data_IF_512401712601
#
_entry.id   IF_512401712601
#
_cell.length_a   1.000
_cell.length_b   1.000
_cell.length_c   1.000
_cell.angle_alpha   90.00
_cell.angle_beta   90.00
_cell.angle_gamma   90.00
#
_symmetry.space_group_name_H-M   'P 1'
#
loop_
_entity.id
_entity.type
_entity.pdbx_description
1 polymer ?
#
# COMPACT_ATOMS: atom_id res chain seq x y z
N UNK A 1 -20.08 5.31 26.14
CA UNK A 1 -19.74 4.30 25.26
C UNK A 1 -18.79 4.74 24.06
N UNK A 2 -17.79 3.41 24.34
CA UNK A 2 -16.29 4.06 23.40
C UNK A 2 -16.17 2.92 22.92
N UNK A 3 -16.22 3.54 21.24
CA UNK A 3 -15.93 2.78 20.02
C UNK A 3 -14.16 2.74 19.97
N UNK A 4 -14.06 1.21 20.62
CA UNK A 4 -13.13 0.39 20.04
C UNK A 4 -12.38 0.15 18.38
N UNK A 5 -11.84 1.55 17.94
CA UNK A 5 -11.82 1.38 16.66
C UNK A 5 -11.06 -0.44 16.33
N UNK A 6 -12.05 -0.82 15.16
CA UNK A 6 -11.69 -2.23 14.50
C UNK A 6 -10.32 -2.37 14.17
N UNK A 7 -9.17 -2.85 14.76
CA UNK A 7 -8.12 -2.55 13.77
C UNK A 7 -7.96 -3.53 12.71
N UNK A 8 -7.67 -3.20 11.70
CA UNK A 8 -8.24 -3.70 10.49
C UNK A 8 -6.58 -4.68 10.41
N UNK A 9 -6.96 -6.19 10.73
CA UNK A 9 -6.00 -6.93 10.97
C UNK A 9 -6.13 -7.85 9.20
N UNK A 10 -4.64 -8.55 8.96
CA UNK A 10 -4.23 -8.96 7.37
C UNK A 10 -3.72 -10.40 8.13
N UNK A 11 -4.08 -11.19 6.87
CA UNK A 11 -3.43 -12.54 6.87
C UNK A 11 -2.40 -12.53 6.09
N UNK A 12 -1.45 -13.05 6.46
CA UNK A 12 -0.18 -13.16 5.86
C UNK A 12 -0.35 -13.19 4.40
N UNK A 13 -1.01 -14.15 3.57
CA UNK A 13 -1.24 -14.09 1.95
C UNK A 13 -1.31 -12.41 2.16
N UNK A 14 -2.67 -12.35 2.24
CA UNK A 14 -2.97 -10.67 2.09
C UNK A 14 -2.04 -9.58 2.25
N UNK A 15 -1.50 -9.90 3.40
CA UNK A 15 -0.17 -8.72 3.57
C UNK A 15 0.95 -9.38 2.45
N UNK A 16 1.30 -10.36 1.97
CA UNK A 16 2.26 -10.40 0.97
C UNK A 16 2.04 -9.69 -0.04
N UNK A 17 0.40 -10.34 -0.53
CA UNK A 17 -0.31 -9.91 -1.97
C UNK A 17 0.13 -8.19 -1.51
N UNK A 18 -0.31 -7.55 -0.67
CA UNK A 18 -0.24 -5.87 -0.63
C UNK A 18 1.05 -5.55 -0.70
N UNK A 19 1.98 -6.43 -0.21
CA UNK A 19 3.43 -5.68 -0.56
C UNK A 19 4.30 -6.69 -1.42
N UNK A 20 3.29 -7.45 -2.26
CA UNK A 20 4.26 -7.29 -3.78
C UNK A 20 5.27 -8.29 -3.32
N UNK A 21 5.31 -9.56 -2.45
CA UNK A 21 6.14 -10.46 -2.74
C UNK A 21 5.36 -11.46 -1.89
N UNK A 22 6.14 -12.81 -1.69
CA UNK A 22 5.66 -14.06 -1.46
C UNK A 22 5.38 -14.60 -0.05
N UNK A 23 4.32 -15.02 0.04
CA UNK A 23 4.25 -15.58 1.69
C UNK A 23 4.76 -15.79 2.39
N UNK A 24 6.11 -16.72 1.89
CA UNK A 24 7.15 -17.26 2.46
C UNK A 24 8.03 -16.55 2.72
N UNK A 25 8.25 -15.38 1.72
CA UNK A 25 9.12 -13.73 2.21
C UNK A 25 8.67 -13.43 3.60
N UNK A 26 7.14 -13.16 3.88
CA UNK A 26 6.29 -12.26 4.79
C UNK A 26 6.62 -12.78 5.94
N UNK A 27 6.39 -14.23 5.75
CA UNK A 27 6.78 -15.36 7.26
C UNK A 27 8.04 -14.86 7.91
N UNK A 28 9.26 -15.14 6.44
CA UNK A 28 10.53 -15.18 7.64
C UNK A 28 11.02 -13.53 7.88
N UNK A 29 9.79 -12.41 7.15
CA UNK A 29 9.98 -11.13 8.57
C UNK A 29 9.71 -10.79 9.16
N UNK A 30 8.01 -12.21 9.43
CA UNK A 30 7.48 -11.83 10.80
C UNK A 30 8.12 -12.99 11.53
N UNK A 31 9.12 -14.16 11.55
CA UNK A 31 9.54 -14.49 12.11
C UNK A 31 11.26 -14.27 12.26
N UNK A 32 11.42 -13.11 12.01
CA UNK A 32 12.67 -12.07 11.77
C UNK A 32 12.43 -11.26 12.61
N UNK A 33 10.98 -10.78 13.00
CA UNK A 33 10.76 -9.79 13.94
C UNK A 33 10.39 -8.58 13.89
N UNK A 34 10.85 -8.64 11.57
CA UNK A 34 10.63 -7.39 11.33
C UNK A 34 9.29 -6.88 11.10
N UNK A 35 8.36 -7.35 10.99
CA UNK A 35 7.05 -7.15 10.82
C UNK A 35 6.54 -7.44 11.95
N UNK A 36 6.02 -6.88 12.93
CA UNK A 36 4.95 -7.50 14.01
C UNK A 36 3.71 -7.93 13.39
N UNK A 37 3.46 -9.72 13.89
CA UNK A 37 2.56 -10.32 14.03
C UNK A 37 1.89 -10.72 15.21
N UNK A 38 0.62 -11.12 15.40
CA UNK A 38 -0.29 -11.38 16.37
C UNK A 38 -1.48 -12.79 16.36
N UNK A 39 -1.52 -13.43 17.04
CA UNK A 39 -2.08 -14.59 16.84
C UNK A 39 -4.00 -14.46 17.04
N UNK A 40 -4.74 -14.09 16.32
CA UNK A 40 -6.11 -14.54 15.70
C UNK A 40 -6.67 -15.51 16.07
N UNK A 41 -7.98 -16.36 16.69
CA UNK A 41 -8.52 -17.37 16.40
C UNK A 41 -7.48 -18.75 15.40
N UNK A 42 -6.23 -18.67 16.73
CA UNK A 42 -5.03 -19.72 16.45
C UNK A 42 -4.13 -19.10 14.65
N UNK A 43 -4.38 -18.37 13.98
CA UNK A 43 -4.09 -17.79 12.69
C UNK A 43 -3.01 -16.37 12.69
N UNK A 44 -2.06 -16.40 12.15
CA UNK A 44 -0.81 -15.61 12.06
C UNK A 44 -1.53 -14.39 11.55
N UNK A 45 -1.79 -13.05 12.20
CA UNK A 45 -2.24 -11.92 11.51
C UNK A 45 -1.56 -10.79 11.79
N UNK A 46 -1.25 -9.53 10.79
CA UNK A 46 -0.25 -8.42 10.33
C UNK A 46 -1.34 -6.79 10.67
N UNK A 47 -1.09 -6.46 12.29
CA UNK A 47 -1.73 -5.53 12.40
C UNK A 47 -2.40 -4.61 11.32
N UNK A 48 -2.73 -3.85 10.54
CA UNK A 48 -2.61 -3.03 9.33
C UNK A 48 -1.82 -2.02 9.08
N UNK A 49 -1.73 -1.07 10.38
CA UNK A 49 -1.22 -0.01 11.17
C UNK A 49 0.28 -0.12 10.66
N UNK A 50 1.01 -1.77 11.48
CA UNK A 50 2.49 -1.96 11.53
C UNK A 50 2.39 -2.73 10.15
N UNK A 51 1.64 -3.47 9.46
CA UNK A 51 1.84 -3.54 7.35
C UNK A 51 2.42 -2.36 7.17
N UNK A 52 1.17 -1.42 7.38
CA UNK A 52 1.61 0.15 6.44
C UNK A 52 2.92 1.25 7.14
N UNK A 53 3.27 1.09 8.40
CA UNK A 53 4.52 1.47 8.66
C UNK A 53 6.00 0.71 7.91
N UNK A 54 5.86 -0.69 8.20
CA UNK A 54 6.85 -1.08 7.42
C UNK A 54 6.95 -1.16 5.68
N UNK A 55 5.73 -1.08 4.84
CA UNK A 55 5.57 -1.04 3.63
C UNK A 55 6.34 0.49 3.16
N UNK A 56 6.24 1.24 4.27
CA UNK A 56 7.05 3.22 3.96
C UNK A 56 8.19 2.67 4.28
N UNK A 57 8.52 2.08 5.09
CA UNK A 57 10.21 1.63 5.24
C UNK A 57 10.59 0.67 3.79
N UNK A 58 10.24 -0.12 3.68
CA UNK A 58 10.62 -0.76 2.99
C UNK A 58 10.82 -0.40 1.48
N UNK A 59 10.43 1.10 0.85
CA UNK A 59 9.97 1.54 -0.11
C UNK A 59 11.33 2.82 -0.39
N UNK A 60 11.72 3.17 0.92
CA UNK A 60 12.92 3.72 0.86
C UNK A 60 14.42 3.23 0.54
N UNK A 61 14.14 1.73 0.03
CA UNK A 61 15.77 1.15 -0.42
C UNK A 61 15.22 0.54 -1.66
N UNK A 62 15.71 0.71 -3.17
CA UNK A 62 15.52 0.45 -4.21
C UNK A 62 15.87 -0.93 -4.18
N UNK A 63 15.49 -2.35 -4.13
CA UNK A 63 15.66 -3.45 -4.84
C UNK A 63 15.60 -3.99 -6.19
N UNK A 64 16.71 -4.22 -6.63
CA UNK A 64 16.78 -4.15 -8.17
C UNK A 64 16.00 -5.47 -8.66
N UNK A 65 16.04 -6.63 -7.50
CA UNK A 65 15.75 -7.71 -7.48
C UNK A 65 14.07 -8.35 -7.90
N UNK A 66 13.54 -6.91 -7.54
CA UNK A 66 11.61 -7.31 -7.27
C UNK A 66 10.90 -7.02 -8.61
N UNK A 67 11.23 -7.60 -9.67
CA UNK A 67 10.91 -7.83 -10.77
C UNK A 67 10.06 -8.72 -11.09
N UNK A 68 8.70 -9.15 -10.20
CA UNK A 68 7.88 -10.39 -10.59
C UNK A 68 6.80 -9.76 -11.07
N UNK A 69 6.68 -10.23 -12.95
CA UNK A 69 5.43 -9.81 -13.38
C UNK A 69 4.29 -9.89 -13.02
N UNK A 70 3.45 -8.95 -13.00
CA UNK A 70 2.44 -9.32 -13.87
C UNK A 70 1.65 -7.63 -14.23
N UNK A 71 1.84 -8.02 -15.98
CA UNK A 71 1.19 -6.87 -16.85
C UNK A 71 -0.65 -7.12 -16.63
N UNK A 72 -1.19 -6.57 -15.48
CA UNK A 72 -2.86 -5.95 -15.90
C UNK A 72 -3.03 -4.54 -16.29
N UNK A 73 -2.06 -4.56 -17.61
CA UNK A 73 -1.78 -3.24 -18.39
C UNK A 73 -2.57 -1.94 -17.57
N UNK A 74 -2.16 -1.36 -16.86
CA UNK A 74 -2.22 -0.04 -15.64
C UNK A 74 -2.99 -0.23 -14.29
N UNK A 75 -3.74 -1.22 -14.30
CA UNK A 75 -4.16 -1.38 -12.61
C UNK A 75 -3.26 -1.92 -11.68
N UNK A 76 -2.82 -1.27 -11.04
CA UNK A 76 -1.93 -1.50 -9.88
C UNK A 76 -2.41 -1.59 -8.93
N UNK A 77 -2.43 -2.20 -7.92
CA UNK A 77 -3.24 -2.30 -6.32
C UNK A 77 -1.97 -1.72 -5.52
N UNK A 78 -2.65 -0.78 -4.40
CA UNK A 78 -1.86 -0.94 -3.70
C UNK A 78 -2.17 -0.33 -2.25
N UNK A 79 -1.66 0.77 -1.42
CA UNK A 79 -1.88 1.28 -0.79
C UNK A 79 -1.47 2.61 -0.73
N UNK A 80 -2.19 3.62 0.00
CA UNK A 80 -1.86 4.94 0.08
C UNK A 80 -1.23 5.54 1.62
N UNK A 81 -0.35 6.16 0.91
CA UNK A 81 0.72 6.30 2.56
C UNK A 81 0.57 7.63 2.71
N UNK A 82 0.41 8.49 1.50
CA UNK A 82 -0.03 10.19 2.48
C UNK A 82 -1.30 10.66 1.37
N UNK A 83 -1.50 11.58 2.63
CA UNK A 83 -2.94 12.03 1.42
C UNK A 83 -3.22 13.23 1.59
N UNK A 84 -2.83 14.59 0.96
CA UNK A 84 -1.87 16.44 0.88
C UNK A 84 -3.46 16.65 -0.02
N UNK A 85 -4.47 17.55 0.98
CA UNK A 85 -5.40 18.06 -0.01
C UNK A 85 -5.43 19.36 0.41
N UNK A 86 -5.63 20.34 -1.06
CA UNK A 86 -5.52 21.91 -1.04
C UNK A 86 -7.15 22.15 -1.66
N UNK A 87 -7.29 23.32 -1.16
CA UNK A 87 -8.91 23.36 -1.95
C UNK A 87 -9.75 23.03 -3.10
N UNK A 88 -8.57 22.42 -3.71
CA UNK A 88 -9.61 22.32 -4.86
C UNK A 88 -8.49 20.66 -5.57
N UNK A 89 -7.51 20.13 -5.37
CA UNK A 89 -6.65 19.07 -5.61
C UNK A 89 -6.17 18.42 -4.19
N UNK A 90 -5.97 16.97 -4.21
CA UNK A 90 -5.30 15.99 -3.66
C UNK A 90 -4.17 15.40 -4.48
N UNK A 91 -3.36 15.50 -3.38
CA UNK A 91 -2.36 15.08 -3.96
C UNK A 91 -2.18 13.31 -3.08
N UNK A 92 -2.34 12.59 -4.11
CA UNK A 92 -2.16 10.62 -3.19
C UNK A 92 -1.02 10.30 -3.47
N UNK A 93 -0.33 9.57 -2.40
CA UNK A 93 1.19 9.13 -2.62
C UNK A 93 0.52 7.80 -2.48
N UNK A 94 1.25 6.60 -2.99
CA UNK A 94 0.89 5.60 -3.07
C UNK A 94 2.05 4.32 -3.09
N UNK A 95 1.77 3.17 -2.44
CA UNK A 95 3.05 1.90 -2.74
C UNK A 95 1.94 1.26 -3.74
N UNK A 96 2.51 0.48 -4.81
CA UNK A 96 2.00 -0.59 -5.71
C UNK A 96 3.33 -1.69 -5.63
N UNK A 97 2.97 -2.75 -5.18
CA UNK A 97 4.25 -3.63 -5.23
C UNK A 97 5.80 -3.05 -5.18
N UNK A 98 6.38 -2.66 -6.25
CA UNK A 98 7.93 -2.34 -6.18
C UNK A 98 7.85 -0.50 -6.83
N UNK A 99 6.49 -0.09 -6.92
CA UNK A 99 6.46 1.33 -7.35
C UNK A 99 6.26 2.15 -6.08
N UNK A 100 6.83 3.17 -6.50
CA UNK A 100 5.88 4.29 -5.46
C UNK A 100 5.30 5.17 -6.39
N UNK A 101 3.90 5.63 -6.47
CA UNK A 101 3.06 6.33 -7.16
C UNK A 101 2.52 7.12 -6.65
N UNK A 102 2.08 8.36 -7.45
CA UNK A 102 1.39 9.89 -6.81
C UNK A 102 0.65 9.95 -7.64
N UNK A 103 -0.96 10.25 -7.73
CA UNK A 103 -2.34 10.28 -8.11
C UNK A 103 -2.84 12.04 -7.67
N UNK A 104 -2.58 12.65 -8.65
CA UNK A 104 -3.48 13.64 -8.16
C UNK A 104 -4.85 14.09 -8.66
N UNK A 105 -5.93 14.20 -8.21
CA UNK A 105 -7.30 14.15 -7.80
C UNK A 105 -8.17 15.49 -7.50
N UNK A 106 -9.27 15.10 -7.73
CA UNK A 106 -9.64 16.52 -6.90
C UNK A 106 -9.56 16.58 -5.58
N UNK A 107 -9.74 17.49 -4.71
CA UNK A 107 -9.83 17.18 -3.20
C UNK A 107 -11.44 16.35 -2.87
N UNK A 108 -12.65 17.04 -2.98
CA UNK A 108 -13.59 16.16 -2.93
C UNK A 108 -13.94 14.87 -3.46
N UNK A 109 -12.95 14.46 -4.88
CA UNK A 109 -12.84 12.96 -5.10
C UNK A 109 -12.09 12.25 -3.84
N UNK A 110 -10.58 12.66 -3.89
CA UNK A 110 -10.16 12.18 -2.58
C UNK A 110 -11.09 12.02 -1.16
N UNK A 111 -11.96 12.81 -1.01
CA UNK A 111 -12.82 13.06 0.28
C UNK A 111 -13.94 11.60 0.07
N UNK A 112 -14.87 11.91 -1.09
CA UNK A 112 -15.72 11.22 -0.84
C UNK A 112 -15.26 9.55 -1.22
N UNK A 113 -14.10 9.39 -1.90
CA UNK A 113 -13.16 7.88 -1.77
C UNK A 113 -12.87 7.60 -0.15
N UNK A 114 -13.07 8.90 0.49
CA UNK A 114 -12.51 8.33 2.16
C UNK A 114 -11.03 7.97 2.11
N UNK A 115 -9.91 8.61 0.91
CA UNK A 115 -8.66 8.14 1.05
C UNK A 115 -8.05 8.68 2.00
N UNK A 116 -7.11 7.95 2.84
CA UNK A 116 -6.11 8.13 3.95
C UNK A 116 -5.26 7.30 4.22
N UNK A 117 -4.41 7.44 4.57
CA UNK A 117 -3.12 6.89 4.60
C UNK A 117 -3.44 5.19 5.18
N UNK A 118 -3.47 4.09 5.21
CA UNK A 118 -3.58 3.13 5.08
C UNK A 118 -4.73 2.64 3.85
N UNK A 119 -5.82 3.22 3.17
CA UNK A 119 -6.33 2.93 2.24
C UNK A 119 -6.29 1.94 1.43
N UNK A 120 -6.81 0.76 0.73
CA UNK A 120 -6.63 -0.30 -0.11
C UNK A 120 -6.61 0.59 -1.58
N UNK A 121 -5.93 0.63 -2.22
CA UNK A 121 -6.63 1.31 -4.11
C UNK A 121 -5.81 0.65 -4.60
N UNK A 122 -6.80 0.65 -5.74
CA UNK A 122 -5.92 0.24 -7.38
C UNK A 122 -6.09 0.90 -8.18
N UNK A 123 -4.84 1.77 -8.44
CA UNK A 123 -3.67 2.79 -9.13
C UNK A 123 -4.40 2.57 -10.46
N UNK A 124 -4.99 3.18 -11.38
CA UNK A 124 -5.23 3.18 -12.82
C UNK A 124 -4.37 4.05 -13.55
N UNK A 125 -3.74 3.77 -14.29
CA UNK A 125 -2.77 4.50 -15.25
C UNK A 125 -3.71 4.54 -16.30
N UNK A 126 -4.22 5.85 -16.88
CA UNK A 126 -4.60 5.71 -18.21
C UNK A 126 -3.81 5.51 -19.42
N UNK A 127 -3.07 4.76 -20.32
CA UNK A 127 -2.55 4.68 -21.59
C UNK A 127 -2.55 5.68 -22.58
N UNK A 128 -3.16 7.10 -22.17
CA UNK A 128 -3.36 8.19 -23.00
C UNK A 128 -3.07 9.36 -22.34
N UNK A 129 -2.02 9.33 -21.38
CA UNK A 129 -1.44 10.36 -20.23
C UNK A 129 -0.31 9.92 -20.21
N UNK A 130 1.00 10.52 -20.50
CA UNK A 130 2.20 10.22 -20.29
C UNK A 130 2.97 11.51 -20.25
N UNK A 131 3.49 11.89 -19.36
CA UNK A 131 4.45 13.89 -19.96
C UNK A 131 5.57 13.39 -18.93
N UNK A 132 6.65 13.71 -19.36
CA UNK A 132 7.93 13.90 -18.83
C UNK A 132 8.88 14.07 -19.30
N UNK A 133 9.58 15.32 -18.65
CA UNK A 133 11.13 15.92 -18.72
C UNK A 133 11.49 16.33 -17.58
N UNK A 134 12.92 16.38 -17.35
CA UNK A 134 14.28 16.71 -18.19
C UNK A 134 15.45 15.52 -17.64
N UNK A 135 16.87 15.59 -18.39
CA UNK A 135 16.96 14.34 -18.52
C UNK A 135 17.49 13.17 -17.50
#
# INVERSE_FOLDING_TARGET
MRHAGCVTTYRIAEAAELLGVSDDTLRRWVDAGRLPAEQEDGRTVVPGAALAAFAADLAGTPDPGRSAAVSARNRLVGIVTAVRKDTVMAQVDMVCGPYRLVSLMSAEAAEELGLEPGSRVVASVKSTNVVVELP
#
